data_IF_574365338238
#
_entry.id   IF_574365338238
#
_cell.length_a   1.000
_cell.length_b   1.000
_cell.length_c   1.000
_cell.angle_alpha   90.00
_cell.angle_beta   90.00
_cell.angle_gamma   90.00
#
_symmetry.space_group_name_H-M   'P 1'
#
loop_
_entity.id
_entity.type
_entity.pdbx_description
1 polymer ?
#
# COMPACT_ATOMS: atom_id res chain seq x y z
N UNK A 1 19.65 -4.97 -12.24
CA UNK A 1 17.93 -5.50 -11.10
C UNK A 1 18.80 -6.01 -9.80
N UNK A 2 18.66 -5.33 -8.70
CA UNK A 2 19.39 -5.38 -6.96
C UNK A 2 18.29 -6.38 -6.73
N UNK A 3 18.37 -7.47 -6.71
CA UNK A 3 17.41 -8.35 -6.02
C UNK A 3 17.80 -9.10 -4.72
N UNK A 4 17.07 -8.78 -3.88
CA UNK A 4 17.33 -9.29 -2.57
C UNK A 4 16.85 -10.53 -1.62
N UNK A 5 17.33 -11.26 -1.25
CA UNK A 5 16.90 -12.88 -0.72
C UNK A 5 16.90 -12.38 0.93
N UNK A 6 14.66 -11.81 1.34
CA UNK A 6 14.81 -11.87 2.27
C UNK A 6 13.89 -13.21 3.26
N UNK A 7 14.34 -13.18 4.37
CA UNK A 7 13.76 -14.27 4.83
C UNK A 7 12.68 -14.15 6.28
N UNK A 8 11.29 -15.00 6.25
CA UNK A 8 10.43 -14.70 6.90
C UNK A 8 10.25 -15.76 8.13
N UNK A 9 10.02 -16.14 9.18
CA UNK A 9 9.45 -16.98 10.59
C UNK A 9 8.15 -16.81 10.48
N UNK A 10 7.80 -18.15 10.45
CA UNK A 10 6.29 -17.95 11.02
C UNK A 10 5.88 -18.90 12.06
N UNK A 11 4.96 -18.52 13.22
CA UNK A 11 4.47 -19.59 13.80
C UNK A 11 4.21 -21.02 13.34
N UNK A 12 3.00 -20.63 12.35
CA UNK A 12 2.15 -22.23 11.42
C UNK A 12 2.87 -22.19 10.34
N UNK A 13 2.79 -23.41 9.94
CA UNK A 13 3.16 -23.41 8.34
C UNK A 13 1.89 -23.40 7.70
N UNK A 14 0.83 -23.08 7.73
CA UNK A 14 -0.15 -22.65 7.92
C UNK A 14 0.06 -21.21 7.26
N UNK A 15 0.52 -20.63 8.24
CA UNK A 15 0.69 -19.08 8.28
C UNK A 15 1.44 -18.93 6.65
N UNK A 16 2.47 -19.85 7.15
CA UNK A 16 3.59 -19.14 5.93
C UNK A 16 2.69 -19.39 4.58
N UNK A 17 1.90 -20.94 4.09
CA UNK A 17 1.64 -21.41 3.06
C UNK A 17 0.64 -19.97 2.48
N UNK A 18 -0.34 -19.57 3.35
CA UNK A 18 -1.20 -18.19 2.61
C UNK A 18 -0.16 -16.92 2.62
N UNK A 19 0.73 -16.89 3.44
CA UNK A 19 2.02 -15.23 2.70
C UNK A 19 2.67 -15.86 1.24
N UNK A 20 3.10 -17.55 1.34
CA UNK A 20 3.55 -17.79 0.11
C UNK A 20 2.71 -17.85 -0.76
N UNK A 21 1.08 -17.93 -0.57
CA UNK A 21 0.57 -17.95 -2.07
C UNK A 21 -0.22 -16.42 -2.04
N UNK A 22 -0.29 -15.96 -1.38
CA UNK A 22 -0.33 -14.30 -1.72
C UNK A 22 0.67 -13.83 -2.50
N UNK A 23 1.96 -13.81 -1.91
CA UNK A 23 3.33 -13.63 -2.58
C UNK A 23 3.88 -14.08 -4.02
N UNK A 24 3.46 -15.20 -4.41
CA UNK A 24 3.64 -16.46 -6.16
C UNK A 24 1.91 -15.51 -6.29
N UNK A 25 1.07 -15.51 -6.36
CA UNK A 25 -0.04 -14.38 -6.67
C UNK A 25 0.33 -13.14 -7.28
N UNK A 26 1.20 -12.31 -6.70
CA UNK A 26 1.76 -11.03 -6.95
C UNK A 26 3.21 -10.81 -7.66
N UNK A 27 3.56 -12.18 -7.65
CA UNK A 27 4.64 -12.74 -8.79
C UNK A 27 5.92 -13.02 -8.10
N UNK A 28 6.22 -13.20 -6.83
CA UNK A 28 7.03 -12.87 -6.06
C UNK A 28 7.64 -14.32 -6.12
N UNK A 29 9.08 -14.95 -6.29
CA UNK A 29 9.67 -15.40 -6.22
C UNK A 29 10.28 -16.14 -4.80
N UNK A 30 9.07 -17.66 -4.52
CA UNK A 30 9.26 -17.63 -3.06
C UNK A 30 9.70 -19.42 -3.04
N UNK A 31 10.04 -19.61 -1.75
CA UNK A 31 10.58 -20.96 -1.60
C UNK A 31 10.30 -21.38 0.14
N UNK A 32 9.61 -22.08 0.44
CA UNK A 32 9.14 -22.37 2.06
C UNK A 32 10.45 -23.66 2.35
N UNK A 33 10.80 -23.53 3.30
CA UNK A 33 11.83 -24.49 4.06
C UNK A 33 11.14 -24.84 5.47
N UNK A 34 10.57 -25.89 5.94
CA UNK A 34 10.44 -27.03 7.18
C UNK A 34 11.37 -27.23 8.00
N UNK A 35 12.19 -25.78 8.57
CA UNK A 35 12.83 -26.25 9.47
C UNK A 35 12.27 -26.53 10.93
N UNK A 36 12.88 -27.59 11.91
CA UNK A 36 12.17 -28.87 12.66
C UNK A 36 11.60 -27.37 14.00
N UNK A 37 11.62 -26.59 13.89
CA UNK A 37 10.49 -25.49 14.98
C UNK A 37 10.15 -24.93 14.34
N UNK A 38 10.00 -23.91 13.25
CA UNK A 38 8.92 -22.77 13.02
C UNK A 38 9.53 -22.74 11.27
N UNK A 39 8.01 -22.95 10.38
CA UNK A 39 8.54 -22.80 9.02
C UNK A 39 9.30 -21.78 8.46
N UNK A 40 9.85 -21.48 7.62
CA UNK A 40 10.47 -20.34 7.56
C UNK A 40 10.42 -20.42 5.83
N UNK A 41 10.42 -18.41 4.92
CA UNK A 41 9.75 -18.48 3.89
C UNK A 41 10.92 -17.61 3.23
N UNK A 42 11.45 -17.86 2.66
CA UNK A 42 12.25 -17.37 1.75
C UNK A 42 11.66 -16.32 0.58
N UNK A 43 11.81 -14.82 0.52
CA UNK A 43 11.84 -14.50 -0.79
C UNK A 43 12.43 -13.51 -1.43
N UNK A 44 12.46 -13.49 -2.56
CA UNK A 44 13.48 -12.59 -3.51
C UNK A 44 12.70 -11.78 -3.96
N UNK A 45 13.11 -10.45 -3.22
CA UNK A 45 12.58 -9.18 -3.91
C UNK A 45 13.28 -8.05 -4.33
N UNK A 46 12.86 -7.74 -5.32
CA UNK A 46 13.52 -5.86 -6.03
C UNK A 46 13.59 -4.87 -5.16
N UNK A 47 13.89 -4.11 -4.81
CA UNK A 47 14.03 -2.53 -4.06
C UNK A 47 12.77 -1.97 -4.13
N UNK A 48 11.64 -2.23 -4.90
CA UNK A 48 10.53 -1.45 -4.91
C UNK A 48 9.19 -1.95 -4.41
N UNK A 49 9.67 -3.39 -4.38
CA UNK A 49 8.54 -4.40 -3.45
C UNK A 49 8.71 -5.33 -2.57
N UNK A 50 9.77 -4.60 -1.83
CA UNK A 50 10.33 -4.61 -0.47
C UNK A 50 9.52 -4.72 0.71
N UNK A 51 8.48 -3.44 0.84
CA UNK A 51 7.55 -3.00 1.67
C UNK A 51 6.23 -3.93 1.23
N UNK A 52 6.02 -3.97 0.46
CA UNK A 52 4.72 -4.96 -0.10
C UNK A 52 5.17 -6.33 0.92
N UNK A 53 6.31 -6.86 0.65
CA UNK A 53 6.97 -8.02 1.01
C UNK A 53 6.25 -8.10 2.19
N UNK A 54 7.07 -7.53 2.92
CA UNK A 54 7.29 -6.49 4.38
C UNK A 54 5.56 -7.00 4.95
N UNK A 55 5.15 -6.60 4.58
CA UNK A 55 3.29 -6.06 4.81
C UNK A 55 2.72 -7.31 5.07
N UNK A 56 3.01 -8.19 3.75
CA UNK A 56 2.31 -9.22 3.34
C UNK A 56 2.42 -10.67 4.02
N UNK A 57 3.89 -10.45 4.65
CA UNK A 57 4.20 -11.35 5.72
C UNK A 57 4.09 -11.01 6.86
N UNK A 58 3.96 -9.61 7.68
CA UNK A 58 3.68 -9.34 8.77
C UNK A 58 1.84 -9.60 9.12
N UNK A 59 0.83 -9.40 8.37
CA UNK A 59 -0.41 -9.72 7.82
C UNK A 59 -0.84 -10.94 8.26
N UNK A 60 0.29 -12.00 7.66
CA UNK A 60 -0.14 -13.66 8.27
C UNK A 60 1.08 -14.20 9.27
N UNK A 61 1.60 -13.42 10.14
CA UNK A 61 2.50 -13.18 11.22
C UNK A 61 3.58 -13.78 11.02
N UNK A 62 4.29 -13.13 10.08
CA UNK A 62 5.75 -13.90 9.98
C UNK A 62 6.31 -12.77 10.50
N UNK A 63 7.57 -13.17 10.51
CA UNK A 63 8.60 -12.05 11.68
C UNK A 63 10.19 -12.28 10.77
N UNK A 64 10.63 -11.19 10.19
CA UNK A 64 11.96 -11.33 9.45
C UNK A 64 12.96 -11.52 10.13
N UNK A 65 13.98 -12.81 9.98
CA UNK A 65 15.01 -13.30 10.62
C UNK A 65 16.63 -12.44 9.96
N UNK A 66 17.32 -12.17 11.08
CA UNK A 66 18.67 -11.67 10.39
C UNK A 66 19.53 -13.21 9.97
N UNK A 67 19.69 -13.48 8.55
CA UNK A 67 20.70 -14.47 7.95
C UNK A 67 22.14 -13.92 7.80
N UNK A 68 22.90 -14.62 8.24
CA UNK A 68 24.30 -14.31 8.15
C UNK A 68 24.72 -13.73 6.60
N UNK A 69 23.89 -14.33 5.70
CA UNK A 69 24.01 -13.35 4.58
C UNK A 69 22.84 -12.32 3.69
N UNK A 70 22.43 -11.50 4.72
CA UNK A 70 21.32 -10.51 4.72
C UNK A 70 21.68 -9.58 5.55
N UNK A 71 20.89 -8.54 4.86
CA UNK A 71 21.19 -7.10 5.67
C UNK A 71 20.68 -7.08 6.67
N UNK A 72 20.51 -6.59 8.02
CA UNK A 72 20.05 -6.57 9.31
C UNK A 72 18.89 -5.96 9.12
N UNK A 73 18.22 -6.14 10.12
CA UNK A 73 16.32 -5.32 9.73
C UNK A 73 16.41 -4.35 9.89
N UNK A 74 17.19 -3.39 9.95
CA UNK A 74 17.29 -1.64 10.18
C UNK A 74 17.69 -1.61 8.66
N UNK A 75 18.65 -2.47 8.10
CA UNK A 75 19.00 -1.81 6.57
C UNK A 75 17.70 -2.30 5.74
N UNK A 76 17.02 -3.46 6.01
CA UNK A 76 15.70 -3.64 5.09
C UNK A 76 14.72 -2.44 6.00
N UNK A 77 14.78 -2.10 6.25
CA UNK A 77 13.53 -1.24 6.67
C UNK A 77 13.93 0.24 6.14
N UNK A 78 15.60 0.48 5.93
CA UNK A 78 15.71 1.57 5.39
C UNK A 78 15.26 1.39 4.03
N UNK A 79 15.70 0.09 3.07
CA UNK A 79 15.66 0.19 2.24
C UNK A 79 14.04 0.02 1.90
N UNK A 80 13.10 -0.42 2.70
CA UNK A 80 11.71 -0.14 2.38
C UNK A 80 11.42 1.07 2.47
N UNK A 81 11.18 2.09 3.06
CA UNK A 81 10.71 2.75 3.61
C UNK A 81 11.28 4.32 3.36
N UNK A 82 13.14 4.31 3.09
CA UNK A 82 13.94 5.46 2.45
C UNK A 82 13.60 7.04 3.30
N UNK A 83 13.85 6.12 5.02
CA UNK A 83 13.80 7.57 5.88
C UNK A 83 14.08 8.52 5.55
N UNK A 84 15.32 8.59 4.75
CA UNK A 84 16.35 9.44 4.55
C UNK A 84 15.75 10.48 3.20
N UNK A 85 14.83 9.42 2.42
CA UNK A 85 14.47 9.90 1.05
C UNK A 85 13.02 10.95 1.37
N UNK A 86 12.70 11.22 2.54
CA UNK A 86 11.27 12.33 3.30
C UNK A 86 10.61 12.46 2.18
N UNK A 87 9.68 11.92 2.33
CA UNK A 87 8.55 12.76 1.12
C UNK A 87 8.12 13.57 2.02
N UNK A 88 8.33 14.75 1.55
CA UNK A 88 7.30 16.50 2.03
C UNK A 88 6.42 16.16 1.97
N UNK A 89 5.53 15.61 2.82
CA UNK A 89 4.57 16.08 3.33
C UNK A 89 4.47 17.67 3.44
N UNK A 90 3.38 18.16 2.81
CA UNK A 90 3.16 20.16 2.70
C UNK A 90 2.54 20.19 4.46
N UNK A 91 3.13 20.33 5.73
CA UNK A 91 2.22 20.92 6.72
C UNK A 91 1.82 22.06 6.02
N UNK A 92 0.51 22.40 5.21
CA UNK A 92 -0.07 23.50 5.33
C UNK A 92 0.20 24.42 6.33
N UNK A 93 0.90 25.40 6.73
CA UNK A 93 1.37 26.50 7.38
C UNK A 93 -0.03 27.29 7.60
N UNK A 94 -0.95 27.03 8.45
CA UNK A 94 -2.08 27.37 8.36
C UNK A 94 -1.95 28.97 9.23
N UNK A 95 -1.65 29.89 8.81
CA UNK A 95 -1.29 31.60 9.51
C UNK A 95 -2.78 31.72 9.32
N UNK A 96 -3.26 32.27 10.54
CA UNK A 96 -4.88 33.23 10.40
C UNK A 96 -4.78 34.56 9.35
N UNK A 97 -3.78 34.25 8.20
CA UNK A 97 -4.01 35.39 7.43
C UNK A 97 -3.81 34.34 5.84
N UNK A 98 -5.25 34.13 5.32
CA UNK A 98 -5.70 33.38 3.91
C UNK A 98 -4.95 33.91 3.02
N UNK A 99 -4.18 32.81 2.61
CA UNK A 99 -3.76 32.61 1.03
C UNK A 99 -4.63 31.71 0.59
N UNK A 100 -5.64 32.14 -0.27
CA UNK A 100 -6.66 31.32 -0.88
C UNK A 100 -5.91 30.31 -1.91
N UNK A 101 -5.02 29.48 -1.85
CA UNK A 101 -4.51 28.35 -3.23
C UNK A 101 -5.85 27.88 -3.29
N UNK A 102 -6.82 28.82 -4.07
CA UNK A 102 -7.91 28.16 -4.85
C UNK A 102 -7.46 26.72 -5.16
N UNK A 103 -8.33 25.27 -5.31
CA UNK A 103 -7.78 24.20 -5.91
C UNK A 103 -7.60 24.13 -7.47
N UNK A 104 -7.83 25.60 -8.17
CA UNK A 104 -7.39 26.25 -9.74
C UNK A 104 -5.88 25.62 -10.16
N UNK A 105 -5.21 26.12 -9.08
CA UNK A 105 -3.87 25.67 -9.30
C UNK A 105 -3.67 24.41 -9.92
N UNK A 106 -4.35 23.03 -9.30
CA UNK A 106 -4.55 21.57 -9.81
C UNK A 106 -5.33 21.24 -10.77
N UNK A 107 -5.79 22.26 -11.44
CA UNK A 107 -7.14 22.24 -12.16
C UNK A 107 -6.00 21.45 -13.70
N UNK A 108 -5.80 20.68 -13.90
CA UNK A 108 -5.48 19.62 -15.02
C UNK A 108 -6.77 18.71 -14.99
N UNK A 109 -7.89 19.23 -15.43
CA UNK A 109 -9.15 18.46 -15.45
C UNK A 109 -8.84 16.64 -16.18
N UNK A 110 -10.05 15.88 -15.71
CA UNK A 110 -11.26 15.37 -16.33
C UNK A 110 -12.43 15.95 -15.60
N UNK A 111 -13.67 16.49 -16.27
CA UNK A 111 -14.72 16.38 -15.43
C UNK A 111 -15.64 17.51 -15.86
N UNK A 112 -15.49 18.80 -16.71
CA UNK A 112 -16.29 19.70 -17.30
C UNK A 112 -17.06 18.95 -18.67
N UNK A 113 -18.17 18.29 -18.78
CA UNK A 113 -19.44 18.57 -19.54
C UNK A 113 -20.36 17.75 -19.31
N UNK A 114 -20.93 18.12 -17.75
CA UNK A 114 -22.87 17.78 -18.37
C UNK A 114 -23.45 19.03 -17.26
N UNK A 115 -23.63 19.99 -17.94
CA UNK A 115 -24.68 21.00 -17.80
C UNK A 115 -26.23 20.50 -17.96
N UNK A 116 -26.78 19.82 -17.33
CA UNK A 116 -28.39 19.54 -17.11
C UNK A 116 -28.68 20.24 -16.40
N UNK A 117 -29.40 21.79 -16.57
CA UNK A 117 -30.50 22.66 -16.13
C UNK A 117 -31.84 21.64 -15.91
N UNK A 118 -32.16 20.93 -15.00
CA UNK A 118 -33.06 20.59 -14.62
C UNK A 118 -33.18 20.15 -12.69
N UNK A 119 -33.59 21.15 -12.15
CA UNK A 119 -34.61 20.88 -10.86
C UNK A 119 -35.14 19.73 -10.53
N UNK A 120 -34.51 18.59 -10.78
CA UNK A 120 -35.90 17.07 -10.58
C UNK A 120 -35.56 17.07 -9.03
N UNK A 121 -36.44 17.13 -8.25
CA UNK A 121 -36.77 16.59 -6.69
C UNK A 121 -36.29 15.10 -7.02
N UNK A 122 -35.82 14.75 -5.89
CA UNK A 122 -34.95 13.36 -5.49
C UNK A 122 -36.32 12.75 -6.09
N UNK A 123 -36.40 11.90 -6.46
CA UNK A 123 -37.53 10.10 -6.36
C UNK A 123 -36.65 9.24 -6.57
N UNK A 124 -36.45 8.78 -4.94
CA UNK A 124 -35.96 7.10 -4.86
C UNK A 124 -36.67 5.45 -6.01
N UNK A 125 -37.77 6.26 -6.05
CA UNK A 125 -38.78 5.53 -6.52
C UNK A 125 -38.89 4.74 -8.21
N UNK A 126 -37.80 5.37 -8.81
CA UNK A 126 -37.40 5.33 -10.41
C UNK A 126 -36.63 4.17 -10.50
N UNK A 127 -35.88 3.54 -11.45
CA UNK A 127 -35.05 2.36 -11.58
C UNK A 127 -33.93 3.23 -12.88
N UNK A 128 -33.85 4.55 -12.75
CA UNK A 128 -32.96 5.32 -13.61
C UNK A 128 -31.70 6.19 -12.77
N UNK A 129 -31.39 5.45 -11.32
CA UNK A 129 -30.77 5.91 -10.29
C UNK A 129 -29.43 5.01 -10.66
N UNK A 130 -28.63 6.03 -11.58
CA UNK A 130 -26.99 6.13 -11.49
C UNK A 130 -25.81 6.29 -10.74
N UNK A 131 -26.27 6.68 -9.29
CA UNK A 131 -25.47 7.07 -7.93
C UNK A 131 -25.71 7.92 -7.24
N UNK A 132 -25.02 8.02 -6.18
CA UNK A 132 -25.41 9.53 -5.34
C UNK A 132 -24.32 10.33 -5.65
N UNK A 133 -24.33 11.56 -5.91
CA UNK A 133 -23.28 12.68 -5.25
C UNK A 133 -23.33 13.11 -4.11
N UNK A 134 -21.89 13.01 -3.57
CA UNK A 134 -21.38 13.31 -2.30
C UNK A 134 -20.89 14.72 -2.45
N UNK A 135 -21.62 15.73 -2.53
CA UNK A 135 -21.60 16.90 -2.52
C UNK A 135 -22.18 17.42 -1.51
N UNK A 136 -21.54 18.19 -0.53
CA UNK A 136 -21.57 19.35 0.87
C UNK A 136 -21.96 20.38 0.41
N UNK A 137 -23.85 20.52 -0.05
CA UNK A 137 -24.08 22.03 -0.49
C UNK A 137 -24.32 22.96 0.87
N UNK A 138 -23.51 23.90 1.32
CA UNK A 138 -23.52 24.72 1.83
C UNK A 138 -25.21 25.78 1.73
#
# INVERSE_FOLDING_TARGET
MNSAPITFEFESRKAALLAMDTMEELGYRTALHDEPQKPLLHVIVDKGDITSALEIAEAHGGRLIETADFPNEPAVFAMAYDPDGGIIIPAHLVGPDEVDISAAAYGGGPGSAYTNEDDDTFDPSREDYNGFDAGIHL
#
